data_IF_473914034930
#
_entry.id   IF_473914034930
#
_cell.length_a   1.000
_cell.length_b   1.000
_cell.length_c   1.000
_cell.angle_alpha   90.00
_cell.angle_beta   90.00
_cell.angle_gamma   90.00
#
_symmetry.space_group_name_H-M   'P 1'
#
loop_
_entity.id
_entity.type
_entity.pdbx_description
1 polymer ?
#
# COMPACT_ATOMS: atom_id res chain seq x y z
N UNK A 1 -11.56 -19.63 4.82
CA UNK A 1 -10.86 -19.00 6.72
C UNK A 1 -10.58 -18.21 5.34
N UNK A 2 -10.02 -16.83 5.86
CA UNK A 2 -9.00 -15.83 5.43
C UNK A 2 -7.52 -16.89 5.58
N UNK A 3 -6.33 -16.31 4.92
CA UNK A 3 -5.03 -16.97 5.03
C UNK A 3 -4.13 -16.00 4.48
N UNK A 4 -4.29 -14.32 4.49
CA UNK A 4 -3.71 -13.42 4.15
C UNK A 4 -3.68 -12.24 5.00
N UNK A 5 -2.69 -12.13 5.76
CA UNK A 5 -2.75 -10.44 6.35
C UNK A 5 -2.12 -9.78 5.44
N UNK A 6 -2.56 -8.44 5.38
CA UNK A 6 -2.19 -7.22 5.02
C UNK A 6 -1.26 -5.81 5.66
N UNK A 7 -0.17 -5.88 5.18
CA UNK A 7 0.70 -4.79 6.14
C UNK A 7 0.62 -3.40 5.22
N UNK A 8 -0.21 -2.79 5.69
CA UNK A 8 -0.39 -1.25 4.99
C UNK A 8 0.85 -0.28 5.28
N UNK A 9 1.97 -0.33 4.51
CA UNK A 9 2.92 0.32 4.53
C UNK A 9 2.86 1.98 5.16
N UNK A 10 2.29 2.82 6.00
CA UNK A 10 1.66 4.22 6.01
C UNK A 10 2.96 5.09 6.71
N UNK A 11 4.48 4.93 7.43
CA UNK A 11 5.04 5.41 8.08
C UNK A 11 5.77 6.63 7.68
N UNK A 12 6.18 6.65 5.95
CA UNK A 12 6.43 7.44 5.39
C UNK A 12 6.72 8.68 5.17
N UNK A 13 7.61 9.79 5.58
CA UNK A 13 7.68 11.01 5.93
C UNK A 13 7.25 12.16 5.09
N UNK A 14 6.76 11.45 3.21
CA UNK A 14 6.37 12.14 2.12
C UNK A 14 7.09 13.47 2.31
N UNK A 15 8.25 13.24 2.08
CA UNK A 15 9.35 14.78 2.20
C UNK A 15 9.41 15.47 0.27
N UNK A 16 8.74 14.11 -0.23
CA UNK A 16 8.99 14.71 -1.24
C UNK A 16 7.40 15.31 -2.38
N UNK A 17 6.60 15.25 -1.27
CA UNK A 17 5.66 15.58 -1.76
C UNK A 17 5.18 17.11 -1.70
N UNK A 18 5.92 18.21 -1.40
CA UNK A 18 5.74 19.08 -1.44
C UNK A 18 4.63 20.08 -0.04
N UNK A 19 4.11 19.02 0.34
CA UNK A 19 2.99 20.00 1.25
C UNK A 19 3.32 19.86 2.77
N UNK A 20 4.02 20.70 2.96
CA UNK A 20 4.34 20.88 4.65
C UNK A 20 3.33 21.09 6.05
N UNK A 21 1.81 20.54 5.20
CA UNK A 21 0.75 20.82 6.27
C UNK A 21 0.10 19.27 5.92
N UNK A 22 0.26 18.60 5.33
CA UNK A 22 -0.66 17.32 4.91
C UNK A 22 0.68 16.08 4.59
N UNK A 23 0.80 14.73 5.38
CA UNK A 23 1.33 13.73 4.48
C UNK A 23 0.32 13.72 3.41
N UNK A 24 0.90 12.87 2.17
CA UNK A 24 0.17 12.21 0.93
C UNK A 24 -0.71 10.92 1.57
N UNK A 25 -0.17 10.71 2.07
CA UNK A 25 -1.24 9.64 2.99
C UNK A 25 -2.63 9.92 3.19
N UNK A 26 -2.93 11.15 3.92
CA UNK A 26 -3.66 11.89 4.23
C UNK A 26 -4.31 12.92 3.01
N UNK A 27 -3.75 13.05 2.35
CA UNK A 27 -4.33 13.88 1.10
C UNK A 27 -5.62 13.29 0.71
N UNK A 28 -6.77 14.45 0.35
CA UNK A 28 -7.93 13.65 -0.12
C UNK A 28 -8.00 12.91 -1.72
N UNK A 29 -8.48 12.04 -2.13
CA UNK A 29 -8.42 11.69 -3.15
C UNK A 29 -9.98 11.08 -3.75
N UNK A 30 -10.66 12.25 -4.27
CA UNK A 30 -12.25 11.35 -4.36
C UNK A 30 -12.93 11.24 -3.60
N UNK A 31 -12.91 12.20 -2.62
CA UNK A 31 -13.80 12.00 -1.56
C UNK A 31 -13.28 10.99 -0.30
N UNK A 32 -11.75 10.42 -0.65
CA UNK A 32 -11.34 9.49 0.50
C UNK A 32 -10.02 10.29 0.72
N UNK A 33 -9.42 9.64 2.00
CA UNK A 33 -7.85 9.74 2.23
C UNK A 33 -7.01 8.60 1.19
N UNK A 34 -5.73 8.94 0.60
CA UNK A 34 -5.48 7.88 -0.10
C UNK A 34 -4.90 6.64 0.78
N UNK A 35 -4.23 6.96 1.80
CA UNK A 35 -4.58 5.31 2.40
C UNK A 35 -5.34 4.11 2.81
N UNK A 36 -7.13 4.95 2.83
CA UNK A 36 -8.10 3.96 3.15
C UNK A 36 -8.20 3.75 1.39
N UNK A 37 -7.93 4.62 0.52
CA UNK A 37 -8.17 3.81 -1.14
C UNK A 37 -7.22 2.39 -1.61
N UNK A 38 -5.79 3.09 -0.60
CA UNK A 38 -5.03 1.79 -1.08
C UNK A 38 -5.43 0.75 -0.27
N UNK A 39 -6.24 0.77 1.04
CA UNK A 39 -6.96 -0.47 1.28
C UNK A 39 -8.04 -1.00 0.59
N UNK A 40 -8.77 -0.25 -0.22
CA UNK A 40 -10.23 -0.88 -0.92
C UNK A 40 -10.11 -1.79 -1.14
N UNK A 41 -9.02 -2.64 -2.01
CA UNK A 41 -9.17 -4.28 -3.04
C UNK A 41 -8.70 -5.13 -1.85
N UNK A 42 -8.59 -5.04 -0.61
CA UNK A 42 -8.14 -5.63 0.61
C UNK A 42 -9.57 -5.71 1.44
N UNK A 43 -10.42 -4.84 1.22
CA UNK A 43 -11.44 -4.53 2.62
C UNK A 43 -12.51 -6.33 2.34
N UNK A 44 -12.73 -5.72 0.66
CA UNK A 44 -13.74 -7.11 0.49
C UNK A 44 -12.96 -8.56 0.02
N UNK A 45 -12.02 -8.37 0.03
CA UNK A 45 -11.11 -9.83 -0.46
C UNK A 45 -11.49 -10.75 -0.05
N UNK A 46 -12.07 -11.80 0.04
CA UNK A 46 -12.87 -13.02 0.80
C UNK A 46 -11.39 -14.10 1.27
N UNK A 47 -10.35 -13.55 0.97
CA UNK A 47 -9.19 -14.22 1.40
C UNK A 47 -8.54 -13.16 2.25
N UNK A 48 -8.78 -12.44 2.86
CA UNK A 48 -8.37 -11.63 3.51
C UNK A 48 -8.50 -11.76 5.37
N UNK A 49 -7.82 -11.77 6.04
CA UNK A 49 -7.84 -12.24 7.55
C UNK A 49 -7.43 -11.51 8.15
N UNK A 50 -6.80 -10.09 8.10
CA UNK A 50 -6.16 -9.00 9.24
C UNK A 50 -5.74 -8.37 8.29
N UNK A 51 -6.20 -7.29 8.58
CA UNK A 51 -5.17 -5.81 8.17
C UNK A 51 -4.60 -5.20 9.01
N UNK A 52 -3.13 -4.61 8.75
CA UNK A 52 -2.64 -3.81 9.76
C UNK A 52 -2.12 -2.69 8.76
N UNK A 53 -2.52 -1.43 9.76
CA UNK A 53 -2.32 -0.18 8.97
C UNK A 53 -0.89 0.26 10.16
N UNK A 54 0.55 0.63 9.54
CA UNK A 54 1.32 0.90 10.36
C UNK A 54 1.77 2.39 9.98
N UNK A 55 1.17 3.30 10.64
CA UNK A 55 1.63 4.54 10.56
C UNK A 55 2.77 5.19 11.12
N UNK A 56 2.91 6.31 10.84
CA UNK A 56 4.10 7.53 11.77
C UNK A 56 3.59 7.41 12.84
N UNK A 57 4.33 7.79 14.27
CA UNK A 57 4.22 7.53 15.77
C UNK A 57 4.02 9.11 15.85
N UNK A 58 4.45 10.11 14.89
CA UNK A 58 3.94 11.42 15.20
C UNK A 58 2.95 11.65 14.90
N UNK A 59 2.34 10.96 14.21
CA UNK A 59 0.97 11.16 13.23
C UNK A 59 -0.45 10.46 14.25
N UNK A 60 -0.46 9.75 15.38
CA UNK A 60 -1.15 8.59 16.51
C UNK A 60 -2.27 9.92 16.68
N UNK A 61 -2.05 10.97 17.03
CA UNK A 61 -2.97 11.71 17.38
C UNK A 61 -4.00 12.45 16.30
N UNK A 62 -3.32 12.53 15.46
CA UNK A 62 -4.03 13.02 14.02
C UNK A 62 -4.95 11.83 13.42
N UNK A 63 -4.36 10.44 13.61
CA UNK A 63 -4.92 9.13 12.82
C UNK A 63 -6.78 9.22 14.06
N UNK A 64 -6.27 8.94 15.21
CA UNK A 64 -7.44 8.47 16.15
C UNK A 64 -7.87 9.83 16.54
N UNK A 65 -7.99 11.30 16.08
CA UNK A 65 -8.75 11.63 15.77
C UNK A 65 -9.66 12.27 15.06
N UNK A 66 -8.99 11.49 13.53
CA UNK A 66 -9.91 11.59 12.25
C UNK A 66 -10.52 10.34 11.61
N UNK A 67 -9.85 8.79 12.49
CA UNK A 67 -10.03 7.68 11.80
C UNK A 67 -10.17 6.49 12.51
N UNK A 68 -10.85 7.29 14.17
CA UNK A 68 -10.00 6.05 14.87
C UNK A 68 -11.65 5.43 14.88
N UNK A 69 -12.91 5.85 14.41
CA UNK A 69 -13.83 4.82 14.17
C UNK A 69 -14.17 4.41 13.01
N UNK A 70 -13.68 4.88 11.79
CA UNK A 70 -13.50 3.95 10.81
C UNK A 70 -12.54 3.12 10.83
N UNK A 71 -11.64 3.32 11.25
CA UNK A 71 -10.42 1.70 11.72
C UNK A 71 -11.42 0.84 13.01
N UNK A 72 -11.81 1.25 13.79
CA UNK A 72 -12.64 0.55 14.36
C UNK A 72 -13.74 -0.50 13.53
N UNK A 73 -14.40 0.60 12.76
CA UNK A 73 -15.31 -0.11 11.62
C UNK A 73 -15.15 -1.13 10.65
N UNK A 74 -13.96 -0.75 10.77
CA UNK A 74 -12.92 -1.85 9.79
C UNK A 74 -12.49 -2.89 10.02
N UNK A 75 -12.34 -2.64 11.13
CA UNK A 75 -11.41 -3.82 12.33
C UNK A 75 -10.05 -4.10 11.89
N UNK A 76 -9.31 -2.45 11.64
CA UNK A 76 -8.06 -2.78 11.32
C UNK A 76 -7.37 -2.60 12.54
N UNK A 77 -5.76 -3.10 12.70
CA UNK A 77 -5.31 -3.29 13.59
C UNK A 77 -4.32 -1.97 13.14
N UNK A 78 -4.62 -0.95 13.84
CA UNK A 78 -3.68 0.11 14.07
C UNK A 78 -2.10 0.09 14.89
N UNK A 79 -0.94 0.24 14.08
CA UNK A 79 0.54 0.17 15.05
C UNK A 79 1.20 1.37 14.75
N UNK A 80 1.99 1.50 15.55
CA UNK A 80 3.27 2.98 15.17
C UNK A 80 4.21 2.11 14.30
N UNK A 81 4.42 2.78 13.25
CA UNK A 81 5.51 2.27 12.11
C UNK A 81 6.97 2.35 13.00
N UNK A 82 8.10 2.11 12.41
CA UNK A 82 9.20 2.04 12.46
C UNK A 82 9.88 3.25 12.27
N UNK A 83 11.60 3.83 12.19
CA UNK A 83 11.95 4.89 11.64
C UNK A 83 12.29 4.64 9.89
N UNK A 84 12.37 3.53 9.43
CA UNK A 84 12.80 3.62 8.39
C UNK A 84 11.51 2.01 8.37
N UNK A 85 11.19 2.09 6.64
CA UNK A 85 10.40 1.08 5.84
C UNK A 85 10.26 0.01 6.45
N UNK A 86 11.51 -0.71 6.59
CA UNK A 86 11.96 -1.83 6.98
C UNK A 86 11.87 -2.54 8.39
N UNK A 87 11.67 -1.00 9.32
CA UNK A 87 11.54 -1.23 10.56
C UNK A 87 9.97 -1.13 11.19
N UNK A 88 9.06 -0.59 9.85
CA UNK A 88 7.58 -0.72 10.29
C UNK A 88 7.08 -1.88 9.63
N UNK A 89 7.89 -2.44 8.76
CA UNK A 89 7.07 -4.09 8.63
C UNK A 89 7.32 -5.03 9.32
N UNK A 90 8.90 -4.86 10.21
CA UNK A 90 9.16 -5.55 11.00
C UNK A 90 8.09 -5.69 12.14
N UNK A 91 8.18 -4.10 12.69
CA UNK A 91 7.18 -4.45 13.93
C UNK A 91 5.64 -4.80 13.60
N UNK A 92 4.80 -4.59 12.25
CA UNK A 92 4.06 -4.95 11.79
C UNK A 92 3.78 -6.53 11.74
N UNK A 93 4.93 -7.60 11.09
CA UNK A 93 5.50 -8.83 11.21
C UNK A 93 5.02 -9.29 12.93
N UNK A 94 5.32 -8.68 13.90
CA UNK A 94 5.23 -8.86 15.62
C UNK A 94 3.76 -9.68 15.58
N UNK A 95 2.46 -8.30 14.61
CA UNK A 95 1.22 -8.43 14.90
C UNK A 95 0.23 -9.27 14.42
N UNK A 96 1.43 -9.93 13.16
CA UNK A 96 0.51 -11.21 12.38
C UNK A 96 0.00 -12.07 12.91
N UNK A 97 -1.91 -12.61 12.81
CA UNK A 97 -2.38 -13.56 13.59
C UNK A 97 -1.42 -14.85 13.01
N UNK A 98 -1.30 -16.12 14.16
CA UNK A 98 -0.68 -17.22 13.35
C UNK A 98 -1.68 -18.01 12.42
N UNK A 99 -3.34 -17.41 12.64
CA UNK A 99 -3.57 -17.64 11.20
C UNK A 99 -3.45 -17.62 9.65
N UNK A 100 -2.80 -16.44 9.75
CA UNK A 100 -2.27 -16.10 8.72
C UNK A 100 -1.09 -16.71 7.91
N UNK A 101 -0.97 -17.29 7.04
CA UNK A 101 0.12 -18.24 6.35
C UNK A 101 0.91 -17.24 5.47
N UNK A 102 0.01 -16.54 4.74
CA UNK A 102 0.81 -15.48 3.86
C UNK A 102 0.63 -13.82 4.50
N UNK A 103 1.75 -13.33 3.58
CA UNK A 103 1.37 -11.70 4.57
C UNK A 103 1.57 -10.42 3.24
N UNK A 104 0.75 -9.42 2.76
CA UNK A 104 1.20 -9.03 1.66
C UNK A 104 1.28 -7.32 2.03
N UNK A 105 2.92 -7.07 1.54
CA UNK A 105 3.11 -5.56 1.94
C UNK A 105 2.65 -5.01 0.97
N UNK A 106 1.96 -3.92 1.20
CA UNK A 106 1.61 -2.48 0.17
C UNK A 106 1.67 -1.29 0.97
N UNK A 107 2.35 -0.49 -0.28
CA UNK A 107 2.39 1.03 0.09
C UNK A 107 1.22 2.10 0.13
N UNK A 108 0.98 2.54 1.54
CA UNK A 108 -0.58 2.97 1.59
C UNK A 108 -0.45 4.31 0.55
N UNK A 109 0.99 4.51 -0.21
CA UNK A 109 1.07 5.67 -1.33
C UNK A 109 0.24 5.28 -2.91
N UNK A 110 0.16 3.30 -3.00
CA UNK A 110 -0.61 3.18 -4.11
C UNK A 110 -2.23 3.05 -4.27
N UNK A 111 -2.95 4.22 -4.36
CA UNK A 111 -4.12 4.03 -4.19
C UNK A 111 -4.67 3.62 -5.26
N UNK A 112 -4.31 3.10 -6.39
CA UNK A 112 -5.09 2.88 -7.62
C UNK A 112 -4.80 1.60 -7.94
N UNK A 113 -4.51 0.45 -6.61
CA UNK A 113 -4.68 -0.92 -7.20
C UNK A 113 -5.87 -1.67 -7.20
N UNK A 114 -6.39 -2.74 -7.54
CA UNK A 114 -7.31 -3.55 -7.82
C UNK A 114 -7.66 -4.50 -7.69
N UNK A 115 -8.64 -5.41 -7.69
CA UNK A 115 -8.76 -6.20 -6.75
C UNK A 115 -8.31 -7.78 -7.89
N UNK A 116 -8.41 -7.49 -8.83
CA UNK A 116 -7.97 -8.48 -10.05
C UNK A 116 -6.19 -8.63 -10.18
N UNK A 117 -5.38 -7.45 -9.84
CA UNK A 117 -4.15 -7.09 -8.91
C UNK A 117 -4.03 -8.12 -7.83
N UNK A 118 -4.79 -8.13 -6.55
CA UNK A 118 -4.83 -8.65 -5.71
C UNK A 118 -5.23 -9.82 -5.58
N UNK A 119 -6.14 -9.83 -6.35
CA UNK A 119 -6.35 -11.83 -7.04
C UNK A 119 -5.15 -12.30 -6.95
N UNK A 120 -4.51 -11.44 -8.41
CA UNK A 120 -3.76 -12.66 -9.00
C UNK A 120 -2.58 -12.32 -8.23
N UNK A 121 -1.77 -11.81 -7.76
CA UNK A 121 -0.65 -11.80 -6.64
C UNK A 121 -0.86 -12.86 -5.91
N UNK A 122 -1.78 -13.05 -4.78
CA UNK A 122 -2.43 -13.83 -4.00
C UNK A 122 -2.04 -15.17 -4.45
N UNK A 123 -2.98 -15.76 -5.75
CA UNK A 123 -2.48 -16.73 -6.55
C UNK A 123 -1.32 -17.17 -6.75
N UNK A 124 -0.38 -16.29 -6.97
CA UNK A 124 0.73 -16.70 -7.40
C UNK A 124 1.64 -16.81 -6.26
N UNK A 125 1.62 -16.48 -5.31
CA UNK A 125 2.03 -16.46 -3.97
C UNK A 125 2.24 -18.04 -3.46
N UNK A 126 0.42 -18.24 -3.30
CA UNK A 126 0.57 -19.67 -3.15
C UNK A 126 0.69 -20.53 -3.81
N UNK A 127 0.75 -20.50 -5.05
CA UNK A 127 1.98 -21.40 -6.13
C UNK A 127 3.12 -21.03 -5.69
N UNK A 128 3.61 -20.54 -5.64
CA UNK A 128 5.02 -20.37 -5.81
C UNK A 128 6.03 -19.64 -4.46
N UNK A 129 5.12 -19.47 -3.09
CA UNK A 129 5.54 -19.11 -1.73
C UNK A 129 5.74 -17.35 -1.64
N UNK A 130 6.02 -16.91 -2.60
CA UNK A 130 6.33 -15.65 -3.13
C UNK A 130 6.02 -14.99 -4.37
N UNK A 131 6.02 -13.76 -4.31
CA UNK A 131 5.23 -12.97 -5.61
C UNK A 131 5.10 -11.41 -5.57
N UNK A 132 5.08 -10.61 -6.43
CA UNK A 132 5.33 -9.19 -6.75
C UNK A 132 4.63 -8.67 -7.71
N UNK A 133 3.75 -7.61 -8.10
CA UNK A 133 3.35 -6.93 -8.65
C UNK A 133 4.71 -6.31 -9.08
N UNK A 134 4.76 -6.40 -10.32
CA UNK A 134 5.50 -5.48 -11.70
C UNK A 134 5.46 -4.82 -12.66
N UNK A 135 5.86 -4.18 -13.31
CA UNK A 135 5.88 -3.68 -15.11
C UNK A 135 6.99 -3.68 -15.82
N UNK A 136 7.43 -3.84 -16.95
CA UNK A 136 8.11 -4.25 -17.46
C UNK A 136 8.73 -2.89 -17.69
N UNK A 137 10.00 -2.51 -18.01
CA UNK A 137 10.73 -1.43 -18.27
C UNK A 137 10.35 -0.95 -19.70
N UNK A 138 9.97 0.08 -20.39
CA UNK A 138 9.47 0.65 -21.47
C UNK A 138 10.71 1.36 -21.87
N UNK A 139 10.89 2.50 -21.21
CA UNK A 139 11.83 3.63 -21.27
C UNK A 139 13.48 2.90 -21.81
N UNK A 140 14.28 3.99 -22.07
CA UNK A 140 15.58 3.49 -22.15
C UNK A 140 16.34 4.35 -21.20
N UNK A 141 17.03 2.53 -20.52
CA UNK A 141 17.61 2.96 -19.07
C UNK A 141 18.93 3.66 -19.55
N UNK A 142 19.36 5.03 -18.79
CA UNK A 142 20.77 5.80 -18.73
C UNK A 142 21.13 5.08 -17.67
N UNK A 143 22.74 4.90 -17.66
CA UNK A 143 23.49 5.12 -16.27
C UNK A 143 24.39 6.35 -16.01
N UNK A 144 24.32 6.94 -15.01
CA UNK A 144 25.48 7.91 -15.00
C UNK A 144 26.00 8.41 -14.16
N UNK A 145 27.17 8.59 -14.09
CA UNK A 145 27.99 9.26 -12.85
C UNK A 145 27.42 10.50 -12.05
N UNK A 146 28.56 10.98 -10.88
CA UNK A 146 27.90 12.00 -9.94
C UNK A 146 27.30 13.49 -11.06
N UNK A 147 27.99 13.87 -11.86
CA UNK A 147 27.93 14.09 -12.87
C UNK A 147 27.31 14.49 -14.00
N UNK A 148 26.01 13.40 -13.55
CA UNK A 148 25.18 14.01 -14.42
C UNK A 148 24.93 13.64 -15.85
N UNK A 149 25.99 13.36 -15.95
CA UNK A 149 26.74 12.75 -17.93
C UNK A 149 26.64 11.21 -18.14
N UNK A 150 26.25 11.05 -19.21
CA UNK A 150 25.55 9.16 -19.47
C UNK A 150 26.78 8.71 -19.64
N UNK A 151 27.02 7.50 -18.73
CA UNK A 151 28.10 6.54 -18.87
C UNK A 151 28.25 5.21 -19.81
N UNK A 152 26.78 5.14 -19.91
CA UNK A 152 25.99 3.63 -20.21
C UNK A 152 24.46 3.88 -20.27
N UNK A 153 24.34 2.71 -22.08
CA UNK A 153 23.01 1.92 -21.97
C UNK A 153 22.53 1.26 -21.28
N UNK A 154 21.86 1.21 -19.87
CA UNK A 154 21.41 -0.46 -19.78
C UNK A 154 20.73 -1.03 -20.45
N UNK A 155 20.87 -2.40 -20.64
CA UNK A 155 20.18 -3.33 -21.87
C UNK A 155 18.87 -3.67 -20.91
N UNK A 156 17.42 -2.67 -21.28
CA UNK A 156 15.89 -3.63 -20.24
C UNK A 156 15.13 -4.88 -20.69
N UNK A 157 15.94 -6.04 -21.53
CA UNK A 157 15.94 -7.00 -21.27
C UNK A 157 15.56 -7.72 -20.24
N UNK A 158 14.62 -8.06 -19.89
CA UNK A 158 14.39 -8.55 -18.42
C UNK A 158 14.33 -7.65 -16.67
N UNK A 159 14.23 -6.36 -17.61
CA UNK A 159 14.17 -4.90 -16.31
C UNK A 159 12.66 -5.21 -15.92
N UNK A 160 12.54 -5.31 -14.59
CA UNK A 160 11.22 -4.95 -13.74
C UNK A 160 10.89 -3.29 -13.10
N UNK A 161 9.92 -2.74 -12.82
CA UNK A 161 9.53 -1.71 -11.85
C UNK A 161 8.85 -2.58 -10.79
N UNK A 162 9.77 -2.79 -10.03
CA UNK A 162 9.07 -3.64 -8.92
C UNK A 162 7.57 -2.61 -8.06
N UNK A 163 6.18 -3.35 -8.05
CA UNK A 163 5.13 -2.19 -7.25
C UNK A 163 5.28 -3.27 -6.05
N UNK A 164 3.95 -2.54 -5.63
CA UNK A 164 3.23 -3.64 -4.17
C UNK A 164 1.59 -3.45 -4.51
N UNK A 165 1.45 -4.58 -4.12
CA UNK A 165 1.80 -5.32 -2.77
C UNK A 165 3.00 -6.75 -3.52
N UNK A 166 3.97 -6.85 -3.03
CA UNK A 166 4.72 -8.01 -2.34
C UNK A 166 4.30 -8.69 -1.38
N UNK A 167 3.89 -10.34 -1.83
CA UNK A 167 3.91 -11.36 -1.10
C UNK A 167 4.22 -12.53 -1.10
N UNK A 168 4.40 -12.70 0.66
CA UNK A 168 4.90 -14.27 1.18
C UNK A 168 4.59 -14.82 1.69
N UNK A 169 4.88 -16.03 1.78
CA UNK A 169 4.96 -17.32 2.94
C UNK A 169 5.23 -16.82 4.16
N UNK A 170 4.52 -16.12 5.71
CA UNK A 170 4.79 -15.66 6.43
C UNK A 170 5.88 -16.54 7.36
N UNK A 171 6.43 -17.44 7.11
CA UNK A 171 8.03 -18.45 7.85
C UNK A 171 8.96 -17.62 6.64
N UNK A 172 8.91 -17.66 5.55
CA UNK A 172 9.70 -17.09 4.71
C UNK A 172 10.06 -15.45 5.11
N UNK A 173 9.28 -14.82 5.28
CA UNK A 173 8.81 -13.38 5.38
C UNK A 173 9.75 -13.20 6.66
N UNK A 174 9.41 -13.73 7.97
CA UNK A 174 9.75 -13.92 9.44
C UNK A 174 11.16 -14.29 9.32
N UNK A 175 11.64 -14.86 8.56
CA UNK A 175 13.41 -15.89 8.55
C UNK A 175 13.88 -14.55 7.71
N UNK A 176 13.35 -13.54 7.02
CA UNK A 176 13.62 -13.09 6.36
C UNK A 176 14.34 -11.67 7.19
N UNK A 177 13.10 -11.48 7.44
CA UNK A 177 13.37 -9.96 8.64
C UNK A 177 14.14 -10.64 9.98
N UNK A 178 14.50 -11.93 10.06
CA UNK A 178 15.32 -11.89 11.47
C UNK A 178 16.83 -11.68 11.24
N UNK A 179 17.18 -11.74 9.81
CA UNK A 179 18.56 -11.30 9.40
C UNK A 179 18.79 -10.39 8.69
N UNK A 180 17.60 -9.62 8.44
CA UNK A 180 18.01 -8.11 7.47
C UNK A 180 18.96 -7.26 7.98
N UNK A 181 19.49 -7.35 9.18
CA UNK A 181 20.61 -6.64 9.69
C UNK A 181 21.76 -7.08 8.32
N UNK A 182 21.77 -8.59 8.41
CA UNK A 182 22.87 -9.15 7.62
C UNK A 182 22.86 -8.80 6.39
N UNK A 183 21.70 -8.16 5.78
CA UNK A 183 21.42 -7.34 4.03
C UNK A 183 22.27 -6.28 4.10
N UNK A 184 22.54 -5.90 4.72
CA UNK A 184 23.56 -4.30 4.08
C UNK A 184 22.15 -3.32 4.44
N UNK A 185 22.92 -1.65 4.55
CA UNK A 185 22.03 -0.65 4.18
C UNK A 185 21.27 -0.42 3.27
N UNK A 186 21.34 -1.26 2.32
CA UNK A 186 20.67 -0.84 0.29
C UNK A 186 19.13 -1.46 0.65
N UNK A 187 18.89 -2.27 1.27
CA UNK A 187 17.41 -2.95 1.04
C UNK A 187 16.33 -1.71 0.81
N UNK A 188 15.85 -2.07 -0.28
CA UNK A 188 15.10 -0.73 -1.07
C UNK A 188 13.11 -1.22 -1.48
N UNK A 189 13.28 -3.34 -0.99
CA UNK A 189 12.46 -3.48 -0.69
C UNK A 189 12.24 -5.08 -0.17
N UNK A 190 11.08 -5.76 0.05
CA UNK A 190 10.85 -6.89 0.76
C UNK A 190 11.32 -7.82 0.34
N UNK A 191 11.01 -8.04 -1.12
CA UNK A 191 11.68 -9.17 -2.28
C UNK A 191 13.04 -9.39 -1.88
N UNK A 192 13.60 -8.16 -1.99
CA UNK A 192 15.22 -8.46 -2.19
C UNK A 192 15.59 -9.22 -0.37
N UNK A 193 15.05 -9.02 0.70
CA UNK A 193 15.28 -9.57 1.76
C UNK A 193 14.91 -11.23 1.49
N UNK A 194 13.91 -11.37 1.30
CA UNK A 194 12.99 -12.82 0.69
C UNK A 194 14.39 -13.77 -0.04
N UNK A 195 15.06 -13.17 -1.36
CA UNK A 195 15.76 -13.79 -2.40
C UNK A 195 17.26 -13.43 -1.66
N UNK A 196 17.45 -13.07 -0.43
CA UNK A 196 18.82 -12.94 0.12
C UNK A 196 18.66 -14.67 1.13
N UNK A 197 17.88 -14.96 1.57
CA UNK A 197 17.52 -16.46 1.84
C UNK A 197 17.74 -17.44 0.78
N UNK A 198 17.56 -17.15 -0.48
CA UNK A 198 17.70 -18.39 -1.60
C UNK A 198 16.33 -18.66 -2.49
N UNK A 199 15.46 -17.66 -1.25
CA UNK A 199 13.91 -18.08 -2.16
C UNK A 199 13.95 -17.22 -3.26
N UNK A 200 12.76 -17.85 -4.04
CA UNK A 200 12.63 -17.05 -5.84
C UNK A 200 11.23 -16.55 -5.30
N UNK A 201 11.11 -15.23 -6.18
CA UNK A 201 9.10 -14.28 -6.23
C UNK A 201 9.73 -14.20 -7.74
N UNK A 202 8.09 -14.32 -7.69
CA UNK A 202 7.83 -14.58 -9.01
C UNK A 202 7.09 -13.66 -9.26
N UNK A 203 7.28 -12.79 -10.55
CA UNK A 203 6.77 -11.49 -11.36
C UNK A 203 5.26 -11.87 -11.85
N UNK A 204 4.33 -10.87 -10.98
CA UNK A 204 3.06 -10.50 -12.00
C UNK A 204 2.36 -9.38 -12.50
N UNK A 205 2.33 -9.76 -13.52
CA UNK A 205 1.80 -8.51 -14.24
C UNK A 205 1.15 -7.49 -13.82
N UNK A 206 2.01 -6.33 -13.15
CA UNK A 206 1.55 -5.02 -13.13
C UNK A 206 0.83 -4.20 -13.77
N UNK A 207 0.51 -3.05 -13.11
CA UNK A 207 -0.08 -1.78 -13.90
C UNK A 207 0.72 -0.49 -14.21
N UNK A 208 0.93 0.43 -14.70
CA UNK A 208 1.90 1.45 -14.88
C UNK A 208 0.27 2.26 -14.02
N UNK A 209 -1.05 2.30 -13.95
CA UNK A 209 -1.76 2.79 -13.37
C UNK A 209 -1.83 2.53 -11.98
N UNK A 210 -1.26 1.70 -11.63
CA UNK A 210 -0.89 1.10 -10.03
C UNK A 210 0.59 1.95 -9.79
N UNK A 211 0.68 3.22 -9.83
CA UNK A 211 1.32 4.49 -9.69
C UNK A 211 1.44 4.75 -7.90
N UNK A 212 2.69 5.10 -8.22
CA UNK A 212 3.20 5.18 -6.47
C UNK A 212 2.75 6.45 -5.97
N UNK A 213 2.26 7.24 -5.40
CA UNK A 213 2.07 9.35 -4.88
C UNK A 213 3.27 9.46 -4.52
N UNK A 214 4.49 10.47 -5.10
CA UNK A 214 5.07 11.03 -4.79
C UNK A 214 5.46 12.29 -4.65
N UNK A 215 4.61 13.02 -5.85
CA UNK A 215 4.43 14.28 -5.81
C UNK A 215 2.74 14.53 -5.66
N UNK A 216 2.55 15.82 -5.92
CA UNK A 216 1.43 16.78 -6.28
C UNK A 216 0.68 16.65 -7.15
N UNK A 217 1.12 16.17 -7.96
CA UNK A 217 1.44 15.68 -9.72
C UNK A 217 0.45 14.39 -10.04
N UNK A 218 1.22 13.60 -8.77
CA UNK A 218 0.67 12.02 -9.10
C UNK A 218 -0.66 12.17 -8.83
N UNK A 219 -0.98 13.09 -7.66
CA UNK A 219 -2.14 12.99 -7.15
C UNK A 219 -3.36 13.23 -8.11
N UNK A 220 -3.20 14.28 -8.74
CA UNK A 220 -3.74 14.16 -10.02
C UNK A 220 -4.04 13.17 -10.97
N UNK A 221 -2.97 12.66 -11.38
CA UNK A 221 -3.09 11.40 -12.21
C UNK A 221 -3.69 10.30 -11.34
N UNK A 222 -3.47 9.76 -10.25
CA UNK A 222 -4.10 9.36 -9.28
C UNK A 222 -5.79 9.41 -9.79
N UNK A 223 -6.09 10.54 -9.47
CA UNK A 223 -7.18 11.19 -9.54
C UNK A 223 -8.25 10.94 -10.48
N UNK A 224 -7.29 11.03 -11.97
CA UNK A 224 -8.10 10.89 -13.38
C UNK A 224 -8.33 9.04 -13.18
N UNK A 225 -7.02 8.27 -12.89
CA UNK A 225 -6.84 6.87 -12.92
C UNK A 225 -8.30 6.10 -12.01
N UNK A 226 -8.48 7.19 -11.26
CA UNK A 226 -9.95 6.36 -10.35
C UNK A 226 -10.95 6.26 -11.21
N UNK A 227 -11.26 7.69 -11.53
CA UNK A 227 -12.49 8.17 -12.39
C UNK A 227 -12.54 7.00 -13.74
N UNK A 228 -11.51 6.60 -14.06
CA UNK A 228 -11.40 5.71 -15.04
C UNK A 228 -11.48 4.29 -15.12
N UNK A 229 -11.12 4.32 -13.80
CA UNK A 229 -11.91 2.64 -13.24
C UNK A 229 -12.99 2.48 -12.13
N UNK A 230 -13.82 3.69 -11.78
CA UNK A 230 -15.08 4.14 -11.34
C UNK A 230 -15.58 4.16 -13.08
N UNK A 231 -15.60 4.16 -13.87
CA UNK A 231 -16.29 4.08 -15.12
C UNK A 231 -16.06 2.67 -15.94
N UNK A 232 -16.11 2.11 -15.27
CA UNK A 232 -15.54 0.17 -16.01
C UNK A 232 -16.45 -0.48 -15.09
N UNK A 233 -17.58 -0.82 -15.63
CA UNK A 233 -18.72 -1.82 -15.09
C UNK A 233 -18.01 -2.63 -13.78
N UNK A 234 -18.15 -2.49 -12.65
CA UNK A 234 -17.83 -3.74 -11.51
C UNK A 234 -18.53 -4.91 -11.88
N UNK A 235 -17.69 -5.85 -11.91
CA UNK A 235 -18.41 -7.04 -11.66
C UNK A 235 -18.90 -6.66 -10.57
N UNK A 236 -19.95 -6.83 -9.97
CA UNK A 236 -20.79 -7.03 -8.65
C UNK A 236 -20.02 -7.33 -7.34
N UNK A 237 -19.10 -7.01 -7.15
CA UNK A 237 -19.18 -7.56 -5.59
C UNK A 237 -19.49 -6.58 -4.44
N UNK A 238 -20.89 -6.22 -3.86
CA UNK A 238 -20.96 -4.99 -3.05
C UNK A 238 -20.23 -4.80 -2.00
N UNK A 239 -19.52 -3.31 -2.31
CA UNK A 239 -18.61 -3.31 -1.65
C UNK A 239 -19.73 -2.43 -0.51
N UNK A 240 -19.14 -2.21 0.62
CA UNK A 240 -20.34 -1.60 1.83
C UNK A 240 -20.47 -0.41 1.79
N UNK A 241 -18.69 0.24 1.26
CA UNK A 241 -19.49 2.13 0.71
C UNK A 241 -19.32 2.68 -0.64
N UNK A 242 -19.75 1.80 -1.59
CA UNK A 242 -19.55 2.24 -2.82
C UNK A 242 -20.39 3.55 -2.98
N UNK A 243 -21.37 3.52 -2.04
CA UNK A 243 -21.85 5.02 -1.98
C UNK A 243 -21.96 6.16 -0.73
N UNK A 244 -19.98 6.02 0.37
CA UNK A 244 -20.50 6.75 1.21
C UNK A 244 -21.01 8.71 0.36
N UNK A 245 -20.32 8.97 -0.23
CA UNK A 245 -20.41 10.35 -0.55
C UNK A 245 -22.31 10.56 -0.51
N UNK A 246 -23.10 9.22 -1.14
CA UNK A 246 -24.72 9.79 -1.03
C UNK A 246 -25.07 9.03 0.59
N UNK A 247 -24.36 8.66 1.64
CA UNK A 247 -24.64 8.05 2.74
C UNK A 247 -24.72 9.45 3.38
N UNK A 248 -23.53 10.25 2.98
CA UNK A 248 -23.39 11.58 3.81
C UNK A 248 -24.53 12.79 3.43
N UNK A 249 -24.56 12.60 1.97
CA UNK A 249 -25.54 13.27 1.31
C UNK A 249 -26.95 13.94 2.01
N UNK A 250 -27.53 12.92 2.86
CA UNK A 250 -28.69 12.91 3.25
C UNK A 250 -28.72 13.42 4.98
N UNK A 251 -27.56 13.26 5.67
CA UNK A 251 -27.45 13.93 7.00
C UNK A 251 -27.87 15.59 6.96
N UNK A 252 -28.42 16.13 7.56
CA UNK A 252 -28.99 17.18 7.89
C UNK A 252 -27.77 17.66 8.44
N UNK A 253 -27.52 19.35 7.63
CA UNK A 253 -26.06 20.03 7.57
C UNK A 253 -26.64 20.65 9.65
N UNK A 254 -26.01 19.92 10.01
CA UNK A 254 -26.10 20.71 11.49
C UNK A 254 -25.72 22.15 11.67
N UNK A 255 -26.45 22.96 11.68
CA UNK A 255 -25.87 24.81 11.20
C UNK A 255 -24.78 24.84 13.10
N UNK A 256 -23.71 25.54 12.92
CA UNK A 256 -23.27 25.69 13.94
C UNK A 256 -23.82 26.14 15.07
N UNK A 257 -25.06 27.08 14.94
CA UNK A 257 -25.98 27.91 15.38
C UNK A 257 -26.79 26.59 16.35
N UNK A 258 -27.04 25.17 16.02
CA UNK A 258 -27.79 24.20 16.52
C UNK A 258 -27.19 23.61 17.90
N UNK A 259 -25.80 23.95 17.98
CA UNK A 259 -25.09 23.74 19.37
C UNK A 259 -24.83 24.60 20.35
N UNK A 260 -25.31 25.67 20.29
CA UNK A 260 -25.19 26.68 21.04
C UNK A 260 -26.14 27.40 21.64
N UNK A 261 -27.27 26.97 21.74
CA UNK A 261 -28.27 27.78 23.01
C UNK A 261 -28.58 26.72 24.52
N UNK A 262 -28.38 27.64 25.15
CA UNK A 262 -28.50 28.02 26.91
C UNK A 262 -29.42 26.79 27.37
#
# INVERSE_FOLDING_TARGET
MGQFAVILAAAGRSTRFGDPKQKKIYAELEGRAVWLRALDPFLTHGEVEQIIVAIAPEDRELFDRRYHDKAAFLNLDVIDGGAERSDTVARALERVRPVCQFVAIHDAARPCLTENMVSAVFSAARDHGAALLATPVSDTIKRTGDDRFTSETVPRRNLYLAQTPQVFRRDWLEAAYARRAQAGADVTDDTQLVEALGHRCVIVPGSTLNLKLTTQEDLKLATAILRLQSNFPRETSGHPFADEAAMWADLPKLKASDLFDP
#
